data_IF_628109732643
#
_entry.id   IF_628109732643
#
_cell.length_a   1.000
_cell.length_b   1.000
_cell.length_c   1.000
_cell.angle_alpha   90.00
_cell.angle_beta   90.00
_cell.angle_gamma   90.00
#
_symmetry.space_group_name_H-M   'P 1'
#
loop_
_entity.id
_entity.type
_entity.pdbx_description
1 polymer ?
#
# COMPACT_ATOMS: atom_id res chain seq x y z
N UNK A 1 21.89 5.04 -11.59
CA UNK A 1 23.04 3.53 -11.86
C UNK A 1 23.40 3.83 -10.34
N UNK A 2 23.19 3.45 -9.46
CA UNK A 2 23.80 3.80 -8.05
C UNK A 2 23.10 2.89 -7.45
N UNK A 3 21.58 2.17 -7.42
CA UNK A 3 21.51 0.83 -6.82
C UNK A 3 21.89 -0.75 -6.70
N UNK A 4 22.20 -0.63 -7.89
CA UNK A 4 23.12 -2.06 -8.67
C UNK A 4 24.53 -2.15 -7.72
N UNK A 5 25.51 -1.28 -7.16
CA UNK A 5 26.53 -1.24 -6.98
C UNK A 5 26.52 -1.08 -5.73
N UNK A 6 25.55 -1.14 -4.44
CA UNK A 6 26.28 -1.37 -2.89
C UNK A 6 24.85 -2.47 -2.72
N UNK A 7 25.48 -3.61 -1.95
CA UNK A 7 24.86 -4.51 -1.91
C UNK A 7 24.26 -3.80 -0.23
N UNK A 8 22.98 -2.97 -0.79
CA UNK A 8 22.27 -2.50 0.39
C UNK A 8 20.87 -3.24 0.98
N UNK A 9 20.85 -3.95 1.89
CA UNK A 9 20.16 -4.92 2.82
C UNK A 9 18.52 -3.92 2.58
N UNK A 10 18.63 -3.31 2.53
CA UNK A 10 17.36 -2.18 2.38
C UNK A 10 16.68 -2.28 0.98
N UNK A 11 17.81 -2.25 -0.02
CA UNK A 11 16.68 -2.67 -1.67
C UNK A 11 16.36 -4.34 -1.38
N UNK A 12 17.39 -4.83 -0.68
CA UNK A 12 16.73 -6.56 -0.91
C UNK A 12 15.48 -6.67 0.14
N UNK A 13 15.69 -6.34 1.27
CA UNK A 13 14.19 -6.14 1.51
C UNK A 13 13.15 -5.69 1.45
N UNK A 14 13.42 -4.82 0.77
CA UNK A 14 12.13 -4.20 -0.46
C UNK A 14 11.60 -4.56 -1.67
N UNK A 15 12.38 -5.42 -1.86
CA UNK A 15 12.59 -6.35 -3.10
C UNK A 15 11.81 -7.34 -3.02
N UNK A 16 12.30 -8.13 -2.02
CA UNK A 16 11.46 -9.05 -1.67
C UNK A 16 9.85 -8.94 -1.15
N UNK A 17 9.94 -7.70 -0.57
CA UNK A 17 8.28 -7.22 0.01
C UNK A 17 7.32 -7.00 -1.27
N UNK A 18 8.30 -6.49 -2.10
CA UNK A 18 7.72 -6.12 -3.43
C UNK A 18 6.95 -7.14 -4.48
N UNK A 19 8.18 -8.46 -4.62
CA UNK A 19 8.02 -9.59 -4.67
C UNK A 19 6.70 -10.67 -4.18
N UNK A 20 6.50 -10.24 -2.73
CA UNK A 20 5.62 -11.31 -2.18
C UNK A 20 4.52 -10.53 -2.39
N UNK A 21 4.55 -8.91 -2.34
CA UNK A 21 3.06 -8.67 -3.06
C UNK A 21 2.65 -8.36 -3.87
N UNK A 22 3.30 -8.90 -5.24
CA UNK A 22 2.47 -8.78 -6.51
C UNK A 22 2.14 -10.36 -6.46
N UNK A 23 2.44 -11.10 -5.88
CA UNK A 23 1.32 -12.30 -5.53
C UNK A 23 0.51 -12.36 -4.64
N UNK A 24 0.18 -11.62 -4.08
CA UNK A 24 -1.34 -10.56 -3.22
C UNK A 24 -2.75 -11.50 -4.12
N UNK A 25 -2.84 -10.56 -4.47
CA UNK A 25 -3.96 -11.58 -5.71
C UNK A 25 -4.73 -12.56 -5.73
N UNK A 26 -3.32 -13.82 -6.22
CA UNK A 26 -2.94 -14.91 -6.28
C UNK A 26 -3.34 -15.64 -4.70
N UNK A 27 -2.80 -15.18 -3.67
CA UNK A 27 -2.96 -15.79 -2.88
C UNK A 27 -4.47 -15.42 -2.02
N UNK A 28 -5.10 -13.94 -2.16
CA UNK A 28 -6.26 -13.86 -2.12
C UNK A 28 -7.14 -14.87 -3.04
N UNK A 29 -7.26 -15.28 -4.18
CA UNK A 29 -7.98 -15.93 -4.31
C UNK A 29 -8.11 -17.49 -4.09
N UNK A 30 -7.04 -17.78 -3.84
CA UNK A 30 -6.73 -18.95 -2.86
C UNK A 30 -7.34 -19.07 -1.58
N UNK A 31 -6.93 -18.05 -0.78
CA UNK A 31 -7.56 -18.20 0.69
C UNK A 31 -9.20 -17.68 0.64
N UNK A 32 -9.66 -17.35 -0.02
CA UNK A 32 -11.08 -16.52 0.12
C UNK A 32 -11.83 -16.88 -1.03
N UNK A 33 -11.03 -17.75 -2.03
CA UNK A 33 -12.35 -17.98 -3.40
C UNK A 33 -12.76 -17.57 -4.16
N UNK A 34 -12.35 -16.02 -4.37
CA UNK A 34 -13.00 -14.93 -5.06
C UNK A 34 -11.71 -15.13 -6.35
N UNK A 35 -12.33 -14.61 -7.20
CA UNK A 35 -12.04 -13.88 -8.75
C UNK A 35 -11.81 -12.73 -9.15
N UNK A 36 -9.82 -12.31 -9.25
CA UNK A 36 -9.82 -10.85 -9.71
C UNK A 36 -10.32 -10.69 -10.95
N UNK A 37 -11.03 -9.56 -11.54
CA UNK A 37 -10.38 -9.43 -13.13
C UNK A 37 -9.41 -9.42 -13.46
N UNK A 38 -8.70 -9.35 -14.88
CA UNK A 38 -7.49 -9.11 -14.85
C UNK A 38 -6.77 -7.65 -14.64
N UNK A 39 -7.58 -6.53 -14.89
CA UNK A 39 -7.09 -5.25 -14.51
C UNK A 39 -7.21 -5.06 -13.09
N UNK A 40 -8.04 -5.77 -12.34
CA UNK A 40 -7.60 -5.69 -10.73
C UNK A 40 -6.31 -6.05 -10.43
N UNK A 41 -6.02 -7.26 -11.10
CA UNK A 41 -4.63 -8.04 -11.00
C UNK A 41 -3.43 -6.45 -11.08
N UNK A 42 -3.49 -6.39 -12.64
CA UNK A 42 -2.60 -5.39 -12.72
C UNK A 42 -2.63 -4.25 -12.20
N UNK A 43 -3.89 -3.44 -11.56
CA UNK A 43 -4.04 -2.48 -10.77
C UNK A 43 -2.70 -2.66 -9.28
N UNK A 44 -3.19 -3.85 -8.80
CA UNK A 44 -2.39 -4.21 -7.25
C UNK A 44 -0.74 -4.19 -8.13
N UNK A 45 -0.41 -5.02 -9.05
CA UNK A 45 0.82 -5.08 -9.74
C UNK A 45 1.24 -3.65 -9.66
N UNK A 46 0.77 -2.79 -10.30
CA UNK A 46 1.43 -1.57 -10.65
C UNK A 46 1.50 -0.81 -9.44
N UNK A 47 0.66 -1.12 -8.15
CA UNK A 47 1.14 -0.62 -6.95
C UNK A 47 2.59 -1.13 -6.38
N UNK A 48 3.08 -2.11 -6.56
CA UNK A 48 3.76 -2.94 -6.20
C UNK A 48 5.29 -2.41 -7.25
N UNK A 49 4.74 -1.96 -8.46
CA UNK A 49 6.11 -2.01 -9.24
C UNK A 49 6.22 -0.76 -8.97
N UNK A 50 4.95 0.26 -8.66
CA UNK A 50 5.39 1.95 -8.59
C UNK A 50 6.22 2.14 -6.82
N UNK A 51 6.04 0.69 -5.88
CA UNK A 51 6.98 0.90 -4.79
C UNK A 51 8.67 0.76 -4.54
N UNK A 52 8.25 -0.49 -5.95
CA UNK A 52 9.72 -0.78 -6.12
C UNK A 52 10.71 -0.05 -7.18
N UNK A 53 10.07 0.98 -7.68
CA UNK A 53 10.73 1.66 -8.54
C UNK A 53 10.59 2.89 -7.74
N UNK A 54 10.39 3.19 -6.80
CA UNK A 54 10.75 4.76 -5.39
C UNK A 54 11.90 4.02 -4.69
N UNK A 55 12.25 2.93 -4.77
CA UNK A 55 13.30 2.71 -3.79
C UNK A 55 14.39 2.29 -4.47
N UNK A 56 14.48 2.91 -5.63
CA UNK A 56 15.42 3.46 -6.68
C UNK A 56 15.88 5.07 -6.77
N UNK A 57 15.50 5.86 -5.98
CA UNK A 57 15.79 7.27 -5.68
C UNK A 57 14.28 8.02 -5.53
N UNK A 58 13.15 7.69 -6.60
CA UNK A 58 12.23 8.84 -6.67
C UNK A 58 11.58 9.18 -5.10
N UNK A 59 11.42 8.09 -4.10
CA UNK A 59 11.05 8.59 -2.69
C UNK A 59 11.47 10.04 -2.17
N UNK A 60 12.95 10.03 -2.68
CA UNK A 60 13.79 11.12 -2.43
C UNK A 60 13.71 11.88 -3.24
N UNK A 61 13.83 12.01 -4.42
CA UNK A 61 13.90 12.93 -5.85
C UNK A 61 12.62 13.35 -6.25
N UNK A 62 11.98 13.11 -5.69
CA UNK A 62 10.25 13.02 -6.51
C UNK A 62 9.25 13.33 -5.41
N UNK A 63 8.93 14.84 -4.89
CA UNK A 63 8.09 15.45 -3.96
C UNK A 63 6.44 14.89 -3.66
N UNK A 64 5.77 14.00 -4.92
CA UNK A 64 4.79 13.44 -4.88
C UNK A 64 4.81 12.39 -5.01
N UNK A 65 5.69 11.56 -4.64
CA UNK A 65 6.00 9.71 -5.22
C UNK A 65 5.01 9.22 -4.39
N UNK A 66 5.54 9.52 -3.05
CA UNK A 66 5.08 8.51 -1.69
C UNK A 66 3.97 9.33 -1.69
N UNK A 67 3.14 10.12 -1.54
CA UNK A 67 1.69 10.65 -1.24
C UNK A 67 1.19 9.77 -2.71
N UNK A 68 1.77 9.46 -3.94
CA UNK A 68 1.47 8.69 -5.01
C UNK A 68 1.17 6.69 -4.37
N UNK A 69 2.24 6.96 -3.65
CA UNK A 69 2.24 5.28 -2.96
C UNK A 69 1.21 4.93 -2.24
N UNK A 70 1.18 6.42 -1.25
CA UNK A 70 0.14 6.03 -0.11
C UNK A 70 -1.02 5.82 -0.79
N UNK A 71 -1.50 6.60 -1.53
CA UNK A 71 -3.18 6.78 -1.96
C UNK A 71 -3.19 5.42 -2.82
N UNK A 72 -2.28 4.87 -3.38
CA UNK A 72 -2.76 3.68 -4.45
C UNK A 72 -2.69 2.42 -3.53
N UNK A 73 -1.74 2.32 -2.66
CA UNK A 73 -2.07 0.92 -1.44
C UNK A 73 -2.69 1.36 -0.50
N UNK A 74 -3.22 2.50 -0.20
CA UNK A 74 -4.66 2.57 0.61
C UNK A 74 -5.90 2.53 0.09
N UNK A 75 -5.99 2.51 -1.55
CA UNK A 75 -7.22 1.76 -2.17
C UNK A 75 -7.43 1.17 -2.54
N UNK A 76 -6.29 0.00 -2.59
CA UNK A 76 -6.48 -1.48 -2.61
C UNK A 76 -6.80 -1.81 -1.32
N UNK A 77 -6.12 -1.53 -0.07
CA UNK A 77 -6.62 -1.89 1.60
C UNK A 77 -7.96 -1.81 1.61
N UNK A 78 -8.06 -0.53 1.06
CA UNK A 78 -9.73 0.11 1.20
C UNK A 78 -10.73 -0.73 0.07
N UNK A 79 -10.28 -1.04 -0.80
CA UNK A 79 -11.11 -2.00 -2.26
C UNK A 79 -11.58 -3.60 -1.09
N UNK A 80 -10.26 -4.31 -0.68
CA UNK A 80 -10.57 -5.06 -0.14
C UNK A 80 -11.52 -4.78 1.49
N UNK A 81 -11.21 -4.00 1.57
CA UNK A 81 -12.10 -4.03 2.93
C UNK A 81 -13.75 -3.36 2.85
N UNK A 82 -13.74 -3.09 1.30
CA UNK A 82 -14.61 -2.62 1.32
C UNK A 82 -15.59 -4.41 0.99
N UNK A 83 -15.19 -5.05 -0.43
CA UNK A 83 -15.59 -6.21 -1.00
C UNK A 83 -16.00 -6.98 0.38
N UNK A 84 -15.05 -7.38 1.11
CA UNK A 84 -15.42 -8.35 3.05
C UNK A 84 -16.51 -7.67 3.33
N UNK A 85 -16.64 -6.41 3.55
CA UNK A 85 -17.66 -5.90 4.18
C UNK A 85 -19.15 -5.92 3.99
N UNK A 86 -19.29 -5.50 2.08
CA UNK A 86 -20.47 -5.42 1.38
C UNK A 86 -20.60 -7.54 1.35
N UNK A 87 -19.59 -8.49 1.48
CA UNK A 87 -20.08 -9.41 0.92
C UNK A 87 -21.13 -10.03 2.58
N UNK A 88 -20.26 -9.65 3.75
CA UNK A 88 -20.97 -10.29 5.02
C UNK A 88 -22.10 -9.20 5.47
N UNK A 89 -22.46 -8.07 4.48
CA UNK A 89 -23.96 -7.64 4.74
C UNK A 89 -23.53 -6.43 5.71
N UNK A 90 -22.37 -6.18 5.26
CA UNK A 90 -22.31 -5.05 6.54
C UNK A 90 -21.67 -3.40 5.55
N UNK A 91 -22.06 -2.78 6.48
CA UNK A 91 -21.42 -0.87 5.69
C UNK A 91 -20.39 -1.12 5.80
N UNK A 92 -19.76 -1.05 4.25
CA UNK A 92 -18.09 -0.74 4.18
C UNK A 92 -18.21 0.91 4.82
N UNK A 93 -18.49 1.80 4.93
CA UNK A 93 -18.46 3.22 4.85
C UNK A 93 -17.56 3.64 6.37
N UNK A 94 -17.63 3.15 7.46
CA UNK A 94 -17.37 3.10 8.57
C UNK A 94 -15.76 2.57 8.92
N UNK A 95 -15.65 1.22 7.88
CA UNK A 95 -14.64 -0.12 7.85
C UNK A 95 -13.12 0.36 6.77
N UNK A 96 -13.97 1.04 6.17
CA UNK A 96 -12.75 1.78 4.79
C UNK A 96 -11.68 2.34 5.71
N UNK A 97 -12.91 3.51 6.07
CA UNK A 97 -11.92 4.77 6.86
C UNK A 97 -11.31 4.20 7.80
N UNK A 98 -11.76 3.49 8.97
CA UNK A 98 -11.21 3.09 10.01
C UNK A 98 -10.29 1.89 9.46
N UNK A 99 -10.00 0.90 8.91
CA UNK A 99 -8.58 0.36 8.37
C UNK A 99 -7.43 0.98 7.50
N UNK A 100 -8.33 2.04 6.99
CA UNK A 100 -7.01 2.85 6.32
C UNK A 100 -6.18 3.96 7.28
N UNK A 101 -7.19 4.64 7.72
CA UNK A 101 -6.62 5.15 8.93
C UNK A 101 -5.48 4.50 10.34
N UNK A 102 -6.31 3.39 10.50
CA UNK A 102 -5.34 2.56 11.26
C UNK A 102 -4.33 1.85 10.88
N UNK A 103 -4.31 1.36 9.89
CA UNK A 103 -2.98 0.61 8.92
C UNK A 103 -2.22 1.88 8.44
N UNK A 104 -2.97 2.69 8.15
CA UNK A 104 -2.02 4.05 8.07
C UNK A 104 -1.09 4.51 9.20
N UNK A 105 -1.60 4.74 9.97
CA UNK A 105 -0.82 5.06 11.45
C UNK A 105 0.09 3.95 11.77
N UNK A 106 -0.61 2.74 11.49
CA UNK A 106 0.35 1.42 12.06
C UNK A 106 2.00 1.66 11.07
N UNK A 107 1.31 2.05 9.70
CA UNK A 107 2.64 1.74 8.91
C UNK A 107 3.51 2.73 9.04
N UNK A 108 3.00 4.09 9.12
CA UNK A 108 3.83 5.24 9.80
C UNK A 108 4.70 5.09 11.21
N UNK A 109 4.50 4.61 12.09
CA UNK A 109 5.14 3.88 12.78
C UNK A 109 6.18 2.86 12.96
N UNK A 110 5.54 2.16 11.43
CA UNK A 110 6.80 1.19 11.75
C UNK A 110 8.10 1.89 10.58
N UNK A 111 7.49 2.81 9.82
CA UNK A 111 8.40 3.39 9.01
C UNK A 111 9.58 4.30 10.23
N UNK A 112 8.98 4.87 10.94
CA UNK A 112 9.38 5.67 12.07
C UNK A 112 10.57 4.67 12.78
N UNK A 113 10.03 3.52 12.97
CA UNK A 113 11.02 2.66 13.92
C UNK A 113 12.15 1.77 13.60
N UNK A 114 11.85 1.94 11.97
CA UNK A 114 12.47 1.28 10.84
C UNK A 114 13.74 2.07 10.51
N UNK A 115 13.59 3.68 10.33
CA UNK A 115 14.48 4.37 10.60
C UNK A 115 15.05 5.02 11.82
N UNK A 116 14.79 5.10 12.63
CA UNK A 116 15.35 5.10 13.95
C UNK A 116 16.45 3.80 14.15
N UNK A 117 16.02 2.36 13.87
CA UNK A 117 16.96 0.91 13.79
C UNK A 117 17.69 1.76 13.01
N UNK A 118 17.38 1.68 11.69
CA UNK A 118 18.52 2.35 10.48
C UNK A 118 20.18 3.03 10.83
N UNK A 119 19.50 4.57 11.90
CA UNK A 119 20.08 5.39 12.50
C UNK A 119 21.15 4.96 13.47
N UNK A 120 20.71 3.48 13.91
CA UNK A 120 21.37 3.41 15.26
C UNK A 120 22.31 1.90 14.28
N UNK A 121 22.35 1.67 13.72
CA UNK A 121 23.20 0.48 13.48
C UNK A 121 23.80 1.23 11.93
N UNK A 122 23.59 2.70 11.61
CA UNK A 122 24.48 2.70 10.66
C UNK A 122 24.18 2.17 9.29
N UNK A 123 23.01 2.46 8.99
CA UNK A 123 22.50 1.11 7.40
C UNK A 123 22.35 2.41 7.07
N UNK A 124 21.99 2.78 6.26
CA UNK A 124 20.75 3.64 5.30
C UNK A 124 19.78 3.40 5.34
N UNK A 125 18.75 4.42 5.96
CA UNK A 125 17.15 4.07 6.11
C UNK A 125 16.88 2.96 4.89
N UNK A 126 16.13 2.04 5.08
CA UNK A 126 15.09 0.97 4.07
C UNK A 126 13.79 2.03 4.22
N UNK A 127 13.79 3.18 4.75
CA UNK A 127 12.09 3.68 4.69
C UNK A 127 12.42 5.41 5.20
N UNK A 128 12.12 6.13 4.05
CA UNK A 128 12.36 7.44 4.23
C UNK A 128 11.31 7.64 5.22
N UNK A 129 11.43 8.60 6.29
CA UNK A 129 10.60 9.19 6.94
C UNK A 129 10.95 10.73 7.51
N UNK A 130 10.00 11.39 6.82
CA UNK A 130 10.61 13.14 6.69
C UNK A 130 9.51 13.71 7.85
N UNK A 131 9.41 12.87 8.75
CA UNK A 131 8.65 13.60 10.12
C UNK A 131 6.94 13.65 10.07
N UNK A 132 6.63 14.57 11.17
CA UNK A 132 5.15 14.28 11.46
C UNK A 132 4.28 15.15 10.28
N UNK A 133 5.15 16.08 9.85
CA UNK A 133 4.24 16.91 8.21
C UNK A 133 3.53 16.01 7.36
N UNK A 134 5.13 15.31 7.10
CA UNK A 134 4.74 13.60 6.56
C UNK A 134 3.76 12.94 7.15
N UNK A 135 3.53 12.33 7.91
CA UNK A 135 2.61 11.53 8.39
C UNK A 135 1.12 11.88 7.80
N UNK A 136 0.60 13.35 8.38
CA UNK A 136 -0.43 14.09 7.94
C UNK A 136 -0.63 14.10 6.48
N UNK A 137 0.27 14.46 6.00
CA UNK A 137 -0.15 14.24 4.13
C UNK A 137 -0.36 12.93 3.82
N UNK A 138 0.73 11.84 4.54
CA UNK A 138 0.00 9.93 3.99
C UNK A 138 -1.15 9.71 4.48
N UNK A 139 -1.30 10.14 5.64
CA UNK A 139 -2.92 9.93 6.04
C UNK A 139 -3.78 10.53 5.15
N UNK A 140 -3.46 11.93 4.63
CA UNK A 140 -4.07 12.94 3.53
C UNK A 140 -4.37 11.79 2.82
N UNK A 141 -3.67 11.22 2.22
CA UNK A 141 -3.37 10.59 0.69
C UNK A 141 -4.11 9.16 0.55
N UNK A 142 -3.91 8.82 1.88
CA UNK A 142 -4.27 7.20 2.09
C UNK A 142 -6.02 7.69 2.40
N UNK A 143 -6.61 9.06 2.40
CA UNK A 143 -7.92 9.27 2.89
C UNK A 143 -8.59 9.49 1.60
N UNK A 144 -8.07 9.83 0.56
CA UNK A 144 -8.31 10.22 -0.87
C UNK A 144 -8.33 8.70 -1.15
N UNK A 145 -7.59 7.41 -1.32
CA UNK A 145 -7.73 6.36 -1.81
C UNK A 145 -8.99 5.36 -1.24
N UNK A 146 -9.00 6.20 0.05
CA UNK A 146 -10.15 5.52 0.88
C UNK A 146 -11.44 6.02 -0.08
N UNK A 147 -11.72 7.71 -0.58
CA UNK A 147 -12.80 8.08 -0.86
C UNK A 147 -12.89 7.82 -2.04
N UNK A 148 -11.76 7.40 -2.93
CA UNK A 148 -12.16 6.60 -4.09
C UNK A 148 -12.76 5.38 -4.31
N UNK A 149 -12.25 4.73 -3.11
CA UNK A 149 -12.65 3.39 -3.20
C UNK A 149 -14.48 3.69 -2.96
N UNK A 150 -14.94 4.38 -1.58
CA UNK A 150 -16.44 4.33 -1.21
C UNK A 150 -17.27 5.11 -2.17
N UNK A 151 -16.36 5.84 -3.11
CA UNK A 151 -16.85 6.55 -4.59
C UNK A 151 -17.40 5.49 -5.82
N UNK A 152 -16.73 4.93 -5.68
CA UNK A 152 -16.53 3.78 -6.91
C UNK A 152 -16.52 2.34 -6.89
N UNK A 153 -16.11 2.18 -5.45
CA UNK A 153 -16.53 0.27 -5.41
C UNK A 153 -17.51 -0.01 -5.46
N UNK A 154 -19.01 0.21 -5.93
CA UNK A 154 -20.15 -0.19 -5.90
C UNK A 154 -20.23 -0.51 -7.68
N UNK A 155 -19.69 0.31 -8.60
CA UNK A 155 -19.35 -0.28 -9.93
C UNK A 155 -18.27 -1.30 -10.13
N UNK A 156 -17.32 -0.72 -9.37
CA UNK A 156 -15.99 -1.32 -9.42
C UNK A 156 -15.17 -2.94 -9.13
N UNK A 157 -16.10 -3.26 -7.64
CA UNK A 157 -15.80 -3.90 -6.86
C UNK A 157 -17.30 -4.88 -6.75
N UNK A 158 -18.22 -4.33 -7.23
CA UNK A 158 -19.35 -5.13 -7.01
C UNK A 158 -19.63 -6.83 -7.70
N UNK A 159 -18.99 -7.11 -8.39
CA UNK A 159 -18.89 -8.49 -8.32
C UNK A 159 -18.13 -9.11 -7.55
N UNK A 160 -16.62 -8.83 -7.39
CA UNK A 160 -15.92 -9.02 -6.10
C UNK A 160 -16.55 -9.39 -4.74
N UNK A 161 -17.24 -8.13 -4.36
CA UNK A 161 -17.90 -8.31 -3.33
C UNK A 161 -19.49 -9.44 -3.21
N UNK A 162 -19.55 -9.88 -4.18
CA UNK A 162 -20.39 -11.07 -4.52
C UNK A 162 -20.19 -12.35 -4.25
N UNK A 163 -19.35 -12.36 -4.42
CA UNK A 163 -18.18 -13.75 -4.51
C UNK A 163 -17.47 -13.86 -3.23
N UNK A 164 -16.67 -12.93 -2.32
CA UNK A 164 -15.71 -13.12 -1.48
C UNK A 164 -16.51 -13.03 0.37
#
# INVERSE_FOLDING_TARGET
MVGVRRRDPGAVVNAAVAAVGTHLPALAERAYGIEFRPWQRVYVQTAMITHAIGMLGPYDDVWWWDHLTHMHSSSILGGAVFAISRHRGRDPRPRVVAAVVCLGLAWEIVEYGVHAAGKRFGIEPVLVSYGKRDTVLDLGFDLVGAILVLALGDRVLGDLAAEA
#
